data_IF_344205228028
#
_entry.id   IF_344205228028
#
_cell.length_a   1.000
_cell.length_b   1.000
_cell.length_c   1.000
_cell.angle_alpha   90.00
_cell.angle_beta   90.00
_cell.angle_gamma   90.00
#
_symmetry.space_group_name_H-M   'P 1'
#
loop_
_entity.id
_entity.type
_entity.pdbx_description
1 polymer ?
#
# COMPACT_ATOMS: atom_id res chain seq x y z
N UNK A 1 -37.59 21.88 -42.95
CA UNK A 1 -36.80 22.96 -41.56
C UNK A 1 -35.47 22.24 -41.86
N UNK A 2 -34.59 23.14 -41.98
CA UNK A 2 -33.12 22.49 -42.34
C UNK A 2 -32.75 22.75 -40.48
N UNK A 3 -32.03 21.65 -39.83
CA UNK A 3 -31.06 21.45 -38.96
C UNK A 3 -29.73 22.77 -39.19
N UNK A 4 -29.10 22.59 -37.69
CA UNK A 4 -27.89 23.29 -37.67
C UNK A 4 -26.46 22.95 -38.27
N UNK A 5 -26.12 23.58 -39.33
CA UNK A 5 -24.99 23.32 -39.93
C UNK A 5 -23.86 22.94 -39.06
N UNK A 6 -23.82 23.48 -38.53
CA UNK A 6 -22.76 23.72 -37.33
C UNK A 6 -22.69 22.17 -36.68
N UNK A 7 -23.72 21.21 -36.16
CA UNK A 7 -23.35 20.07 -35.94
C UNK A 7 -22.80 19.10 -37.02
N UNK A 8 -22.22 19.54 -38.17
CA UNK A 8 -21.68 18.71 -39.03
C UNK A 8 -19.94 19.11 -39.30
N UNK A 9 -20.07 20.21 -37.84
CA UNK A 9 -18.22 20.22 -37.66
C UNK A 9 -17.75 19.29 -36.54
N UNK A 10 -16.31 19.21 -37.11
CA UNK A 10 -15.81 18.14 -36.29
C UNK A 10 -15.45 18.99 -34.92
N UNK A 11 -15.12 20.13 -35.40
CA UNK A 11 -14.74 20.89 -33.91
C UNK A 11 -15.77 21.88 -33.06
N UNK A 12 -17.31 21.45 -33.36
CA UNK A 12 -18.30 22.03 -32.93
C UNK A 12 -18.54 21.61 -31.27
N UNK A 13 -18.65 22.09 -30.26
CA UNK A 13 -18.39 21.53 -28.65
C UNK A 13 -19.89 21.05 -28.74
N UNK A 14 -20.79 21.29 -29.04
CA UNK A 14 -22.06 20.38 -28.72
C UNK A 14 -22.44 19.44 -29.38
N UNK A 15 -21.45 18.71 -30.20
CA UNK A 15 -21.40 17.63 -31.10
C UNK A 15 -21.03 16.20 -29.82
N UNK A 16 -21.71 15.21 -29.53
CA UNK A 16 -21.48 13.95 -28.55
C UNK A 16 -20.29 13.83 -28.22
N UNK A 17 -19.59 13.71 -29.23
CA UNK A 17 -18.41 13.10 -29.44
C UNK A 17 -16.98 14.49 -28.78
N UNK A 18 -17.28 15.69 -29.15
CA UNK A 18 -16.45 16.49 -28.09
C UNK A 18 -17.43 16.38 -26.50
N UNK A 19 -18.24 16.49 -26.98
CA UNK A 19 -18.75 16.96 -25.08
C UNK A 19 -18.25 15.21 -24.47
N UNK A 20 -17.98 14.37 -24.62
CA UNK A 20 -17.45 12.68 -24.25
C UNK A 20 -15.72 13.12 -24.35
N UNK A 21 -15.46 13.44 -24.80
CA UNK A 21 -13.91 13.97 -25.20
C UNK A 21 -13.66 14.67 -23.89
N UNK A 22 -14.32 16.22 -23.72
CA UNK A 22 -14.23 16.90 -22.72
C UNK A 22 -14.33 16.39 -21.13
N UNK A 23 -15.97 15.73 -21.55
CA UNK A 23 -16.10 14.80 -20.07
C UNK A 23 -14.96 13.82 -19.52
N UNK A 24 -14.25 13.19 -20.35
CA UNK A 24 -13.60 12.26 -20.38
C UNK A 24 -12.14 12.83 -19.68
N UNK A 25 -11.30 14.08 -20.43
CA UNK A 25 -10.56 15.01 -19.65
C UNK A 25 -10.79 16.00 -18.70
N UNK A 26 -12.19 16.07 -18.02
CA UNK A 26 -12.12 16.56 -16.70
C UNK A 26 -12.27 15.52 -16.07
N UNK A 27 -13.18 14.24 -16.25
CA UNK A 27 -13.20 12.92 -15.53
C UNK A 27 -11.87 12.69 -14.69
N UNK A 28 -10.53 13.18 -16.01
CA UNK A 28 -9.34 12.21 -15.74
C UNK A 28 -8.57 13.20 -14.72
N UNK A 29 -8.79 14.79 -14.95
CA UNK A 29 -8.50 15.90 -14.17
C UNK A 29 -8.81 15.73 -12.71
N UNK A 30 -9.90 15.24 -12.58
CA UNK A 30 -10.51 15.71 -11.52
C UNK A 30 -10.23 14.51 -10.16
N UNK A 31 -9.73 13.13 -10.58
CA UNK A 31 -9.24 12.05 -10.44
C UNK A 31 -7.96 12.07 -9.97
N UNK A 32 -6.88 12.66 -11.00
CA UNK A 32 -5.56 13.05 -10.25
C UNK A 32 -5.74 14.59 -9.30
N UNK A 33 -6.65 15.59 -9.27
CA UNK A 33 -6.43 16.37 -8.50
C UNK A 33 -7.08 15.68 -6.77
N UNK A 34 -7.97 14.42 -7.09
CA UNK A 34 -8.09 13.73 -5.62
C UNK A 34 -7.16 13.31 -5.10
N UNK A 35 -5.80 12.57 -5.94
CA UNK A 35 -5.01 11.66 -5.67
C UNK A 35 -3.84 12.82 -4.89
N UNK A 36 -3.72 13.66 -5.66
CA UNK A 36 -2.71 15.06 -5.02
C UNK A 36 -3.62 15.11 -4.04
N UNK A 37 -4.66 15.55 -3.54
CA UNK A 37 -5.28 16.06 -2.49
C UNK A 37 -4.86 14.85 -1.00
N UNK A 38 -5.07 13.83 -1.61
CA UNK A 38 -5.10 12.42 -0.71
C UNK A 38 -3.24 12.95 -0.45
N UNK A 39 -2.26 12.85 -1.22
CA UNK A 39 -0.74 13.04 -1.12
C UNK A 39 -0.38 13.84 0.14
N UNK A 40 -1.19 15.19 -0.19
CA UNK A 40 -1.20 16.39 0.35
C UNK A 40 -1.57 16.17 1.75
N UNK A 41 -2.35 15.50 2.26
CA UNK A 41 -3.36 15.06 3.39
C UNK A 41 -2.10 14.75 4.42
N UNK A 42 -1.95 13.44 3.80
CA UNK A 42 -0.69 12.22 4.33
C UNK A 42 1.06 13.04 4.45
N UNK A 43 1.21 13.82 4.14
CA UNK A 43 2.27 14.50 4.34
C UNK A 43 1.99 15.57 5.31
N UNK A 44 0.83 16.23 5.57
CA UNK A 44 0.35 17.18 6.47
C UNK A 44 0.27 16.51 7.68
N UNK A 45 -0.65 14.74 7.69
CA UNK A 45 -0.67 14.31 8.81
C UNK A 45 0.86 14.01 9.50
N UNK A 46 1.95 13.66 8.37
CA UNK A 46 3.42 13.25 9.12
C UNK A 46 3.88 14.63 9.54
N UNK A 47 4.03 15.56 8.84
CA UNK A 47 4.39 17.06 9.55
C UNK A 47 3.59 17.23 11.01
N UNK A 48 2.82 17.03 11.34
CA UNK A 48 1.66 17.45 12.65
C UNK A 48 2.35 16.00 13.70
N UNK A 49 2.45 14.66 13.09
CA UNK A 49 2.66 13.92 14.11
C UNK A 49 4.49 14.31 14.35
N UNK A 50 5.61 14.98 13.01
CA UNK A 50 6.70 14.74 13.70
C UNK A 50 6.74 15.92 14.30
N UNK A 51 6.00 16.98 14.48
CA UNK A 51 5.96 18.47 15.51
C UNK A 51 5.56 18.31 16.81
N UNK A 52 4.34 17.01 16.71
CA UNK A 52 4.19 16.75 18.23
C UNK A 52 5.28 15.67 18.37
N UNK A 53 5.95 15.08 18.25
CA UNK A 53 6.97 14.16 18.61
C UNK A 53 8.17 14.95 19.32
N UNK A 54 8.53 16.12 18.47
CA UNK A 54 9.62 17.19 18.50
C UNK A 54 9.11 17.83 19.73
N UNK A 55 7.86 18.33 20.01
CA UNK A 55 7.03 19.22 21.34
C UNK A 55 7.52 18.52 22.40
N UNK A 56 7.09 16.76 22.09
CA UNK A 56 7.57 15.98 23.38
C UNK A 56 9.04 15.82 23.83
N UNK A 57 9.94 15.41 22.84
CA UNK A 57 10.90 15.84 23.10
C UNK A 57 11.62 17.17 23.77
N UNK A 58 11.24 18.32 23.64
CA UNK A 58 11.41 19.37 23.99
C UNK A 58 10.89 19.38 25.50
N UNK A 59 9.71 19.10 25.60
CA UNK A 59 9.26 19.22 26.99
C UNK A 59 10.00 18.44 27.65
N UNK A 60 11.04 17.16 27.30
CA UNK A 60 11.91 16.46 28.32
C UNK A 60 11.06 14.58 28.15
N UNK A 61 10.41 14.91 27.38
CA UNK A 61 9.95 13.05 26.83
C UNK A 61 11.02 12.29 26.74
N UNK A 62 11.07 11.05 26.05
CA UNK A 62 11.78 10.28 25.80
C UNK A 62 11.96 10.58 24.43
N UNK A 63 13.52 10.56 23.70
CA UNK A 63 13.19 10.44 22.00
C UNK A 63 12.67 9.07 21.57
N UNK A 64 11.58 9.29 20.65
CA UNK A 64 11.34 7.74 19.81
C UNK A 64 12.76 7.55 18.81
N UNK A 65 12.90 6.51 18.65
CA UNK A 65 13.85 5.79 18.01
C UNK A 65 12.99 5.95 16.64
N UNK A 66 13.49 6.51 15.46
CA UNK A 66 13.40 6.50 13.94
C UNK A 66 13.69 4.78 13.18
N UNK A 67 13.07 3.75 14.12
CA UNK A 67 13.25 2.58 13.08
C UNK A 67 11.94 1.93 12.91
N UNK A 68 11.60 0.89 11.80
CA UNK A 68 10.55 0.32 11.25
C UNK A 68 10.34 -0.71 12.62
N UNK A 69 9.43 -0.28 13.06
CA UNK A 69 9.17 -1.49 14.86
C UNK A 69 8.89 -2.89 13.89
N UNK A 70 8.07 -2.71 12.65
CA UNK A 70 7.69 -4.14 12.31
C UNK A 70 8.76 -5.16 11.90
N UNK A 71 10.22 -4.63 11.68
CA UNK A 71 11.26 -4.99 11.20
C UNK A 71 12.26 -5.79 12.23
N UNK A 72 12.41 -4.82 13.43
CA UNK A 72 12.88 -4.64 14.22
C UNK A 72 12.43 -5.03 15.36
N UNK A 73 11.61 -5.14 15.84
CA UNK A 73 10.57 -6.10 16.74
C UNK A 73 10.80 -7.92 15.93
N UNK A 74 11.85 -8.23 16.44
CA UNK A 74 11.86 -9.81 16.20
C UNK A 74 10.31 -10.09 16.22
N UNK A 75 10.20 -11.54 15.35
CA UNK A 75 9.01 -11.81 14.90
C UNK A 75 8.20 -12.02 16.15
N UNK A 76 6.85 -10.68 15.88
CA UNK A 76 5.61 -11.04 16.94
C UNK A 76 4.83 -12.11 17.01
N UNK A 77 4.93 -12.95 18.02
CA UNK A 77 4.24 -13.76 18.81
C UNK A 77 3.22 -14.20 18.89
N UNK A 78 2.61 -13.96 17.48
CA UNK A 78 1.10 -14.00 17.56
C UNK A 78 1.13 -14.27 15.99
N UNK A 79 0.85 -15.00 15.28
CA UNK A 79 -0.19 -16.07 14.88
C UNK A 79 0.38 -17.22 14.38
N UNK A 80 -0.28 -18.37 14.76
CA UNK A 80 0.35 -19.75 14.21
C UNK A 80 1.14 -20.89 14.92
N UNK A 81 1.81 -20.41 15.99
CA UNK A 81 2.10 -21.99 16.58
C UNK A 81 3.51 -22.62 16.35
N UNK A 82 4.59 -22.01 17.19
CA UNK A 82 5.83 -22.82 16.90
C UNK A 82 7.20 -21.46 17.18
N UNK A 83 7.68 -21.49 17.69
CA UNK A 83 9.12 -21.00 18.54
C UNK A 83 10.04 -21.08 17.48
N UNK A 84 10.12 -20.95 16.07
CA UNK A 84 11.29 -21.03 15.39
C UNK A 84 12.51 -19.83 16.13
N UNK A 85 13.84 -20.58 15.86
CA UNK A 85 14.64 -19.86 17.09
C UNK A 85 14.45 -18.18 15.73
N UNK A 86 14.97 -17.53 16.01
CA UNK A 86 15.43 -15.76 15.70
C UNK A 86 16.56 -15.96 14.60
N UNK A 87 17.31 -17.08 15.05
CA UNK A 87 18.73 -17.25 14.23
C UNK A 87 18.38 -17.83 12.59
N UNK A 88 17.45 -18.90 12.79
CA UNK A 88 17.32 -20.27 11.59
C UNK A 88 16.48 -19.08 10.84
N UNK A 89 15.80 -17.96 11.11
CA UNK A 89 14.80 -17.15 10.46
C UNK A 89 16.04 -15.99 9.83
N UNK A 90 16.35 -15.47 10.39
CA UNK A 90 17.88 -14.63 10.24
C UNK A 90 18.85 -15.14 9.08
N UNK A 91 18.74 -16.91 9.11
CA UNK A 91 19.66 -17.52 8.18
C UNK A 91 18.79 -17.53 7.09
N UNK A 92 17.89 -17.62 7.21
CA UNK A 92 16.55 -17.77 5.83
C UNK A 92 16.85 -16.41 5.02
N UNK A 93 16.67 -15.43 5.76
CA UNK A 93 16.27 -14.04 4.89
C UNK A 93 17.88 -13.15 4.77
N UNK A 94 19.10 -13.70 5.09
CA UNK A 94 20.73 -13.90 4.79
C UNK A 94 20.73 -14.58 3.83
N UNK A 95 20.04 -15.54 3.21
CA UNK A 95 20.52 -16.69 2.20
C UNK A 95 21.56 -17.40 3.33
N UNK A 96 21.96 -17.52 4.09
CA UNK A 96 22.67 -18.48 4.78
C UNK A 96 21.99 -20.07 4.83
N UNK A 97 20.86 -20.52 4.84
CA UNK A 97 20.15 -21.42 5.14
C UNK A 97 19.05 -21.45 3.59
N UNK A 98 19.22 -22.99 3.43
CA UNK A 98 18.55 -22.56 1.68
C UNK A 98 16.98 -23.37 1.95
N UNK A 99 16.14 -22.66 1.45
CA UNK A 99 14.25 -22.79 1.54
C UNK A 99 13.83 -24.23 1.56
N UNK A 100 14.68 -24.20 0.76
CA UNK A 100 14.33 -26.00 -0.26
C UNK A 100 13.44 -26.52 0.68
N UNK A 101 13.97 -27.10 2.23
CA UNK A 101 13.93 -28.08 3.07
C UNK A 101 12.62 -27.74 3.96
N UNK A 102 11.80 -26.20 3.43
CA UNK A 102 10.97 -25.98 4.54
C UNK A 102 9.86 -25.98 3.53
N UNK A 103 10.02 -25.97 2.25
CA UNK A 103 8.96 -25.55 1.03
C UNK A 103 8.93 -26.91 1.16
N UNK A 104 9.49 -28.33 1.29
CA UNK A 104 9.29 -29.12 1.24
C UNK A 104 8.49 -29.85 2.25
N UNK A 105 8.70 -29.35 3.70
CA UNK A 105 7.74 -30.09 4.63
C UNK A 105 6.37 -29.36 4.65
N UNK A 106 6.00 -28.19 4.36
CA UNK A 106 4.90 -27.62 4.25
C UNK A 106 4.04 -28.34 3.02
N UNK A 107 4.45 -29.25 1.81
CA UNK A 107 4.08 -29.29 1.06
C UNK A 107 3.35 -31.00 1.31
N UNK A 108 4.83 -31.53 2.39
CA UNK A 108 4.31 -32.95 2.56
C UNK A 108 2.84 -33.01 3.62
N UNK A 109 2.93 -31.90 4.51
CA UNK A 109 1.83 -31.80 5.56
C UNK A 109 0.63 -31.30 4.92
N UNK A 110 0.20 -30.62 3.91
CA UNK A 110 -0.71 -30.74 2.90
C UNK A 110 -1.10 -32.33 2.43
N UNK A 111 -0.39 -32.73 2.09
CA UNK A 111 -0.79 -34.24 1.56
C UNK A 111 -1.17 -35.42 2.73
N UNK A 112 -1.03 -35.36 3.76
CA UNK A 112 -1.75 -36.14 4.66
C UNK A 112 -3.17 -35.69 5.37
N UNK A 113 -4.26 -37.11 4.43
CA UNK A 113 -5.61 -36.85 5.20
C UNK A 113 -6.04 -36.88 6.19
N UNK A 114 -6.72 -36.46 6.76
CA UNK A 114 -7.13 -36.10 8.20
C UNK A 114 -7.43 -38.00 8.20
N UNK A 115 -7.33 -38.90 8.94
CA UNK A 115 -7.86 -40.30 9.17
C UNK A 115 -8.54 -39.77 10.55
N UNK A 116 -9.33 -39.26 10.86
CA UNK A 116 -10.22 -39.09 11.70
C UNK A 116 -10.81 -40.48 12.32
N UNK A 117 -10.96 -41.01 13.70
CA UNK A 117 -11.62 -42.12 14.06
C UNK A 117 -12.73 -41.92 14.69
#
# INVERSE_FOLDING_TARGET
>A
MGGDLNLKKSWHPNLLKNQRRVYDEEKKALEERKQIDKLIRERQEERQIEELQKLQETAGGQRKQNRVEWMYSGAPAGDGGGSRPAEEMEGFLLGKRRIDTLLKSDAKKAVEPQKDL
#
